data_IF_632100519724
#
_entry.id   IF_632100519724
#
_cell.length_a   1.000
_cell.length_b   1.000
_cell.length_c   1.000
_cell.angle_alpha   90.00
_cell.angle_beta   90.00
_cell.angle_gamma   90.00
#
_symmetry.space_group_name_H-M   'P 1'
#
loop_
_entity.id
_entity.type
_entity.pdbx_description
1 polymer ?
#
# COMPACT_ATOMS: atom_id res chain seq x y z
N UNK A 1 -18.18 -2.90 -2.19
CA UNK A 1 -16.83 -2.66 -2.00
C UNK A 1 -17.01 -0.81 -0.96
N UNK A 2 -17.12 -1.13 0.52
CA UNK A 2 -16.94 0.47 0.84
C UNK A 2 -15.54 0.83 0.88
N UNK A 3 -15.55 2.35 -0.02
CA UNK A 3 -14.20 2.66 -0.46
C UNK A 3 -13.69 3.33 0.93
N UNK A 4 -13.00 2.81 1.74
CA UNK A 4 -12.64 3.67 3.01
C UNK A 4 -11.75 4.63 2.40
N UNK A 5 -11.72 5.48 2.72
CA UNK A 5 -10.66 6.78 2.28
C UNK A 5 -9.65 6.52 3.30
N UNK A 6 -8.35 6.67 2.61
CA UNK A 6 -7.35 6.80 3.67
C UNK A 6 -7.22 7.77 4.61
N UNK A 7 -7.41 7.67 5.63
CA UNK A 7 -7.05 8.75 6.92
C UNK A 7 -6.28 9.71 6.48
N UNK A 8 -6.16 11.16 6.94
CA UNK A 8 -5.47 12.06 6.71
C UNK A 8 -3.90 11.54 7.20
N UNK A 9 -2.74 11.88 6.33
CA UNK A 9 -1.72 11.52 6.83
C UNK A 9 -0.69 13.04 6.31
N UNK A 10 0.29 13.26 7.24
CA UNK A 10 1.25 13.91 7.07
C UNK A 10 2.88 13.32 6.26
N UNK A 11 3.02 12.34 6.15
CA UNK A 11 4.03 11.32 4.91
C UNK A 11 4.10 10.00 5.49
N UNK A 12 5.19 9.70 5.00
CA UNK A 12 5.50 8.17 4.80
C UNK A 12 6.41 8.07 5.88
N UNK A 13 6.83 6.58 6.78
CA UNK A 13 7.48 6.28 7.39
C UNK A 13 8.48 4.54 7.15
N UNK A 14 9.72 5.02 6.84
CA UNK A 14 10.40 3.95 5.94
C UNK A 14 11.51 3.26 7.30
N UNK A 15 11.15 3.04 8.20
CA UNK A 15 12.79 2.66 9.33
C UNK A 15 12.94 1.41 8.95
N UNK A 16 14.33 1.14 9.57
CA UNK A 16 14.24 0.17 9.89
C UNK A 16 14.50 -1.35 8.93
N UNK A 17 15.00 -1.09 8.01
CA UNK A 17 15.32 -1.99 6.85
C UNK A 17 14.16 -2.30 6.21
N UNK A 18 12.98 -1.87 6.04
CA UNK A 18 11.49 -1.98 5.76
C UNK A 18 12.24 -1.88 4.34
N UNK A 19 12.67 -0.84 3.68
CA UNK A 19 12.56 -0.31 2.03
C UNK A 19 13.33 -1.48 1.32
N UNK A 20 14.75 -1.49 2.07
CA UNK A 20 15.35 -2.86 1.67
C UNK A 20 14.57 -3.94 1.61
N UNK A 21 14.16 -4.45 2.20
CA UNK A 21 13.49 -5.47 2.68
C UNK A 21 12.44 -5.72 1.67
N UNK A 22 11.82 -4.26 1.19
CA UNK A 22 10.56 -4.70 -0.04
C UNK A 22 11.46 -4.83 -1.45
N UNK A 23 12.67 -4.04 -1.39
CA UNK A 23 13.11 -4.20 -2.32
C UNK A 23 13.61 -5.26 -2.40
N UNK A 24 14.14 -6.07 -1.35
CA UNK A 24 14.90 -7.61 -1.79
C UNK A 24 13.68 -8.31 -1.94
N UNK A 25 12.56 -8.45 -1.49
CA UNK A 25 11.59 -9.08 -1.67
C UNK A 25 10.82 -9.46 -3.11
N UNK A 26 10.58 -7.92 -3.29
CA UNK A 26 9.63 -7.62 -4.32
C UNK A 26 10.19 -6.28 -5.40
N UNK A 27 11.22 -5.90 -5.29
CA UNK A 27 11.51 -5.32 -6.56
C UNK A 27 10.80 -3.69 -6.41
N UNK A 28 10.39 -3.44 -4.99
CA UNK A 28 9.54 -2.14 -5.28
C UNK A 28 10.68 -0.90 -4.44
N UNK A 29 10.70 -0.07 -5.07
CA UNK A 29 10.99 1.10 -4.19
C UNK A 29 10.25 2.27 -3.29
N UNK A 30 10.76 2.73 -2.26
CA UNK A 30 9.58 3.40 -1.60
C UNK A 30 9.24 4.80 -2.42
N UNK A 31 9.78 4.89 -3.22
CA UNK A 31 9.69 6.28 -4.27
C UNK A 31 7.98 5.73 -5.19
N UNK A 32 8.29 4.18 -5.86
CA UNK A 32 6.82 3.42 -6.24
C UNK A 32 5.74 3.07 -5.33
N UNK A 33 6.16 2.27 -4.49
CA UNK A 33 4.85 2.44 -3.12
C UNK A 33 4.02 3.53 -2.88
N UNK A 34 4.88 5.16 -3.17
CA UNK A 34 4.63 6.27 -2.24
C UNK A 34 3.51 6.75 -3.64
N UNK A 35 3.65 6.56 -4.71
CA UNK A 35 3.28 7.03 -5.98
C UNK A 35 1.82 6.42 -6.02
N UNK A 36 1.45 4.67 -5.31
CA UNK A 36 -0.08 4.22 -5.17
C UNK A 36 -0.38 5.75 -4.72
N UNK A 37 -0.50 6.00 -3.63
CA UNK A 37 -1.02 6.49 -2.71
C UNK A 37 -1.48 8.06 -3.29
N UNK A 38 -1.06 8.58 -4.80
CA UNK A 38 -1.33 9.64 -5.09
C UNK A 38 -2.06 9.81 -7.07
N UNK A 39 -2.06 8.69 -6.88
CA UNK A 39 -2.66 8.14 -8.14
C UNK A 39 -4.01 7.50 -8.36
N UNK A 40 -5.24 7.75 -9.24
CA UNK A 40 -5.97 6.83 -9.46
C UNK A 40 -6.18 6.31 -10.45
N UNK A 41 -7.30 4.69 -10.65
CA UNK A 41 -7.78 4.90 -9.42
C UNK A 41 -7.28 4.26 -7.71
N UNK A 42 -7.88 4.67 -6.99
CA UNK A 42 -6.99 3.91 -5.39
C UNK A 42 -8.31 3.33 -4.67
N UNK A 43 -7.78 2.05 -4.14
CA UNK A 43 -8.96 1.36 -3.76
C UNK A 43 -8.40 0.98 -2.61
N UNK A 44 -8.63 1.32 -1.30
CA UNK A 44 -8.09 0.94 0.28
C UNK A 44 -9.10 0.37 0.78
N UNK A 45 -9.08 -1.07 1.71
CA UNK A 45 -9.84 -1.34 2.24
C UNK A 45 -8.88 -2.33 4.06
N UNK A 46 -9.77 -2.85 4.75
CA UNK A 46 -9.27 -3.19 5.78
C UNK A 46 -8.28 -4.78 5.68
N UNK A 47 -7.18 -4.93 6.20
CA UNK A 47 -6.50 -6.18 5.94
C UNK A 47 -6.71 -6.73 7.63
N UNK A 48 -8.12 -7.15 7.43
CA UNK A 48 -8.92 -8.19 8.23
C UNK A 48 -8.01 -9.19 9.03
N UNK A 49 -7.56 -10.10 8.06
CA UNK A 49 -6.80 -11.40 8.32
C UNK A 49 -5.48 -10.63 9.35
N UNK A 50 -4.85 -9.92 9.46
CA UNK A 50 -3.83 -9.35 9.71
C UNK A 50 -4.04 -8.25 10.86
N UNK A 51 -5.02 -7.60 11.03
CA UNK A 51 -5.30 -6.84 12.04
C UNK A 51 -5.68 -7.03 13.54
N UNK A 52 -5.09 -8.24 14.27
CA UNK A 52 -5.13 -8.44 15.15
C UNK A 52 -4.34 -7.93 16.21
N UNK A 53 -3.51 -7.20 15.97
CA UNK A 53 -2.77 -6.12 17.22
C UNK A 53 -2.67 -5.03 16.47
N UNK A 54 -2.86 -4.87 15.31
CA UNK A 54 -2.16 -3.31 15.12
C UNK A 54 -3.07 -3.20 13.50
N UNK A 55 -3.75 -2.03 13.72
CA UNK A 55 -4.52 -1.39 12.68
C UNK A 55 -3.90 -1.87 11.49
N UNK A 56 -4.59 -2.50 10.17
CA UNK A 56 -3.75 -2.80 8.78
C UNK A 56 -4.60 -2.59 7.94
N UNK A 57 -3.84 -1.57 6.55
CA UNK A 57 -4.69 -1.77 5.84
C UNK A 57 -3.96 -2.11 4.86
N UNK A 58 -4.73 -2.45 2.90
CA UNK A 58 -3.83 -2.26 1.96
C UNK A 58 -4.82 -1.77 1.22
N UNK A 59 -3.81 -0.76 0.40
CA UNK A 59 -4.08 -0.05 -1.25
C UNK A 59 -3.98 -1.12 -2.22
N UNK A 60 -4.48 -0.86 -3.44
CA UNK A 60 -4.49 -1.31 -4.69
C UNK A 60 -4.57 0.03 -5.98
N UNK A 61 -3.31 0.14 -6.48
CA UNK A 61 -3.07 1.38 -7.10
C UNK A 61 -2.46 1.34 -7.46
N UNK A 62 -1.75 1.93 -8.60
CA UNK A 62 -0.61 2.28 -9.57
C UNK A 62 0.45 2.92 -9.13
N UNK A 63 1.59 2.76 -9.89
CA UNK A 63 2.92 3.72 -10.46
C UNK A 63 2.58 4.55 -11.50
N UNK A 64 3.88 6.20 -11.51
CA UNK A 64 3.68 6.87 -12.60
C UNK A 64 3.60 6.59 -13.64
N UNK A 65 4.25 5.43 -13.64
CA UNK A 65 4.66 4.45 -14.68
C UNK A 65 3.51 3.22 -15.17
N UNK A 66 2.41 3.22 -14.45
CA UNK A 66 1.49 2.24 -14.92
C UNK A 66 2.07 1.11 -14.12
N UNK A 67 2.62 0.60 -13.65
CA UNK A 67 3.00 -0.56 -12.30
C UNK A 67 1.53 -0.49 -11.29
N UNK A 68 1.12 -1.64 -11.62
CA UNK A 68 -0.06 -1.79 -10.61
C UNK A 68 0.95 -2.84 -9.67
N UNK A 69 0.33 -2.07 -7.82
CA UNK A 69 1.25 -2.35 -6.66
C UNK A 69 -0.49 -2.50 -5.89
N UNK A 70 0.14 -3.87 -5.04
CA UNK A 70 -0.90 -3.94 -3.38
C UNK A 70 0.33 -3.41 -2.68
N UNK A 71 -0.41 -2.54 -1.76
CA UNK A 71 0.34 -2.32 -0.23
C UNK A 71 -0.20 -2.35 0.79
N UNK A 72 0.44 -3.06 1.72
CA UNK A 72 0.02 -3.38 2.74
C UNK A 72 0.58 -1.82 3.70
N UNK A 73 -0.21 -1.59 4.69
CA UNK A 73 0.18 -0.41 5.51
C UNK A 73 -0.47 -0.09 6.82
N UNK A 74 0.28 0.62 7.78
CA UNK A 74 -0.20 1.13 8.91
C UNK A 74 -0.45 2.95 9.21
N UNK A 75 -1.13 3.03 9.76
CA UNK A 75 -1.27 4.32 10.50
C UNK A 75 -0.54 4.82 12.09
N UNK A 76 0.10 5.22 11.90
CA UNK A 76 1.15 5.96 13.34
C UNK A 76 1.05 6.94 13.44
N UNK A 77 -0.07 7.33 14.54
CA UNK A 77 -0.18 8.96 14.52
C UNK A 77 -0.39 9.63 13.26
N UNK A 78 0.10 10.49 12.62
CA UNK A 78 -0.11 11.44 11.17
C UNK A 78 0.64 10.66 10.32
N UNK A 79 1.42 9.47 10.39
CA UNK A 79 2.51 8.94 9.67
C UNK A 79 2.38 7.42 8.51
N UNK A 80 2.00 7.54 7.84
CA UNK A 80 1.88 5.93 7.00
C UNK A 80 3.44 5.15 6.46
N UNK A 81 3.09 4.08 7.75
CA UNK A 81 4.31 3.02 7.49
C UNK A 81 4.11 2.14 6.94
N UNK A 82 4.22 1.90 5.67
CA UNK A 82 4.55 0.98 4.40
C UNK A 82 4.82 -0.94 5.46
N UNK A 83 4.62 -1.56 5.22
CA UNK A 83 4.66 -2.99 5.34
C UNK A 83 4.86 -3.42 4.85
N UNK A 84 4.64 -3.97 3.56
CA UNK A 84 4.87 -4.22 2.24
C UNK A 84 4.47 -4.10 0.63
N UNK A 85 4.91 -3.68 -0.06
CA UNK A 85 4.94 -3.23 -1.17
C UNK A 85 5.45 -4.56 -2.18
N UNK A 86 4.31 -4.61 -3.15
CA UNK A 86 4.41 -5.90 -4.18
C UNK A 86 3.39 -6.09 -5.33
N UNK A 87 3.68 -6.21 -6.65
CA UNK A 87 2.80 -6.68 -7.62
C UNK A 87 1.67 -7.44 -7.20
N UNK A 88 0.22 -6.36 -7.71
CA UNK A 88 -0.80 -7.43 -7.49
C UNK A 88 -0.73 -8.70 -8.04
N UNK A 89 -1.60 -9.49 -7.01
CA UNK A 89 -1.64 -10.78 -8.21
C UNK A 89 -2.94 -10.88 -9.07
N UNK A 90 -3.59 -11.91 -9.79
CA UNK A 90 -4.35 -11.85 -11.01
C UNK A 90 -5.95 -11.26 -10.52
N UNK A 91 -6.30 -12.01 -9.17
CA UNK A 91 -7.62 -11.98 -8.62
C UNK A 91 -7.36 -10.50 -8.06
N UNK A 92 -6.27 -9.50 -7.70
CA UNK A 92 -6.24 -8.25 -7.04
C UNK A 92 -6.43 -6.94 -8.36
N UNK A 93 -5.50 -7.39 -9.06
CA UNK A 93 -6.15 -6.59 -10.85
C UNK A 93 -6.92 -6.68 -11.50
N UNK A 94 -7.81 -7.79 -11.58
CA UNK A 94 -9.16 -8.06 -11.59
C UNK A 94 -10.42 -6.91 -11.08
N UNK A 95 -9.90 -6.65 -9.47
CA UNK A 95 -10.75 -6.03 -8.49
C UNK A 95 -10.16 -4.49 -9.02
N UNK A 96 -8.97 -4.50 -9.38
CA UNK A 96 -8.62 -2.86 -9.36
C UNK A 96 -9.40 -2.28 -10.80
N UNK A 97 -9.34 -3.17 -11.55
CA UNK A 97 -9.97 -2.98 -13.19
C UNK A 97 -11.75 -3.16 -13.35
N UNK A 98 -12.23 -3.68 -12.54
CA UNK A 98 -13.55 -3.74 -12.06
C UNK A 98 -14.23 -2.38 -11.75
#
# INVERSE_FOLDING_TARGET
MDVTSIPEFEGFDWSGGNAEKNWQSHQVTPLEAEQVFFNTPLICDADVEHSQKESRFYVLGQTDEGRELFVAFTLRGKRLRVISARNMSRKERRIYKS
#
